data_IF_595571845924
#
_entry.id   IF_595571845924
#
_cell.length_a   1.000
_cell.length_b   1.000
_cell.length_c   1.000
_cell.angle_alpha   90.00
_cell.angle_beta   90.00
_cell.angle_gamma   90.00
#
_symmetry.space_group_name_H-M   'P 1'
#
loop_
_entity.id
_entity.type
_entity.pdbx_description
1 polymer ?
#
# COMPACT_ATOMS: atom_id res chain seq x y z
N UNK A 1 -24.68 -6.20 12.12
CA UNK A 1 -24.16 -5.13 11.13
C UNK A 1 -23.82 -4.39 11.01
N UNK A 2 -22.62 -4.83 10.34
CA UNK A 2 -21.14 -4.29 9.44
C UNK A 2 -21.89 -2.80 9.86
N UNK A 3 -21.24 -1.93 10.02
CA UNK A 3 -20.94 -0.47 9.50
C UNK A 3 -20.61 -0.06 7.95
N UNK A 4 -21.44 1.21 8.01
CA UNK A 4 -20.84 1.24 6.22
C UNK A 4 -19.63 1.48 6.20
N UNK A 5 -19.00 1.05 5.08
CA UNK A 5 -17.20 0.86 4.60
C UNK A 5 -16.86 2.45 4.52
N UNK A 6 -17.87 3.16 4.16
CA UNK A 6 -17.38 4.92 4.52
C UNK A 6 -16.69 5.51 5.63
N UNK A 7 -16.75 4.75 6.71
CA UNK A 7 -16.31 5.63 7.80
C UNK A 7 -15.01 4.37 8.55
N UNK A 8 -14.39 3.62 7.89
CA UNK A 8 -13.21 3.09 8.44
C UNK A 8 -12.28 4.32 8.32
N UNK A 9 -11.89 5.31 7.59
CA UNK A 9 -10.68 6.60 7.55
C UNK A 9 -11.12 7.40 7.04
N UNK A 10 -12.58 8.09 7.72
CA UNK A 10 -12.85 9.58 7.65
C UNK A 10 -12.22 10.80 7.35
N UNK A 11 -10.41 10.72 7.63
CA UNK A 11 -9.58 11.44 7.91
C UNK A 11 -8.31 11.58 6.84
N UNK A 12 -7.82 9.99 6.65
CA UNK A 12 -6.52 9.89 5.36
C UNK A 12 -7.27 10.54 4.10
N UNK A 13 -8.37 10.51 3.65
CA UNK A 13 -8.69 11.06 2.38
C UNK A 13 -8.72 13.11 2.41
N UNK A 14 -8.93 13.26 3.63
CA UNK A 14 -9.01 14.48 3.77
C UNK A 14 -8.00 15.83 4.29
N UNK A 15 -7.03 15.20 4.58
CA UNK A 15 -5.39 15.31 5.19
C UNK A 15 -4.24 14.74 4.58
N UNK A 16 -4.43 14.28 3.11
CA UNK A 16 -3.73 13.54 2.27
C UNK A 16 -2.94 14.69 1.76
N UNK A 17 -1.27 14.85 2.07
CA UNK A 17 -0.47 15.55 1.91
C UNK A 17 0.18 14.79 0.25
N UNK A 18 0.14 15.41 -0.86
CA UNK A 18 0.73 14.56 -1.99
C UNK A 18 1.88 14.18 -2.15
N UNK A 19 2.61 14.67 -0.36
CA UNK A 19 4.42 15.05 -0.59
C UNK A 19 4.46 13.59 0.18
N UNK A 20 3.54 12.94 1.51
CA UNK A 20 3.45 12.05 2.17
C UNK A 20 2.76 10.46 1.67
N UNK A 21 3.69 9.61 1.93
CA UNK A 21 3.35 8.54 1.64
C UNK A 21 2.83 7.88 2.92
N UNK A 22 1.26 7.06 2.69
CA UNK A 22 0.49 6.40 3.97
C UNK A 22 0.99 4.96 3.98
N UNK A 23 0.80 4.38 5.02
CA UNK A 23 1.37 2.58 5.22
C UNK A 23 0.37 2.45 6.22
N UNK A 24 0.34 1.07 5.93
CA UNK A 24 -0.67 0.42 6.72
C UNK A 24 0.11 -1.43 6.71
N UNK A 25 0.34 -1.93 8.24
CA UNK A 25 0.26 -3.21 8.39
C UNK A 25 -0.87 -3.83 8.93
N UNK A 26 -0.56 -5.08 8.02
CA UNK A 26 -1.52 -6.44 8.92
C UNK A 26 -0.78 -7.83 9.61
N UNK A 27 -1.46 -8.22 10.44
CA UNK A 27 -0.98 -9.14 11.31
C UNK A 27 -1.98 -11.06 10.85
N UNK A 28 -1.51 -11.63 9.72
CA UNK A 28 -2.18 -12.81 10.13
C UNK A 28 -1.69 -14.04 10.73
N UNK A 29 -2.60 -14.94 10.49
CA UNK A 29 -2.58 -16.57 11.70
C UNK A 29 -3.82 -15.79 12.70
N UNK A 30 -4.67 -15.12 13.13
CA UNK A 30 -5.53 -15.02 14.13
C UNK A 30 -6.58 -15.85 13.76
N UNK A 31 -7.06 -16.51 12.43
CA UNK A 31 -7.89 -17.96 12.23
C UNK A 31 -8.30 -16.61 10.38
N UNK A 32 -7.86 -15.78 10.44
CA UNK A 32 -8.98 -14.91 8.80
C UNK A 32 -8.70 -16.09 7.86
N UNK A 33 -9.15 -15.95 6.76
CA UNK A 33 -9.32 -16.85 5.30
C UNK A 33 -8.35 -15.83 4.49
N UNK A 34 -7.69 -16.74 3.53
CA UNK A 34 -6.99 -15.87 2.57
C UNK A 34 -7.81 -14.73 1.74
N UNK A 35 -9.37 -15.12 1.29
CA UNK A 35 -9.68 -13.95 0.78
C UNK A 35 -10.29 -13.16 1.34
N UNK A 36 -10.19 -12.98 3.01
CA UNK A 36 -10.51 -11.80 3.53
C UNK A 36 -9.61 -10.91 3.77
N UNK A 37 -8.34 -11.54 3.59
CA UNK A 37 -7.09 -10.33 3.48
C UNK A 37 -6.91 -10.20 2.20
N UNK A 38 -6.83 -10.63 1.69
CA UNK A 38 -7.46 -9.99 0.00
C UNK A 38 -8.16 -8.47 0.12
N UNK A 39 -9.46 -8.63 0.31
CA UNK A 39 -10.27 -7.76 0.77
C UNK A 39 -10.12 -6.44 1.46
N UNK A 40 -9.23 -6.81 2.55
CA UNK A 40 -8.63 -5.53 3.12
C UNK A 40 -7.33 -4.98 2.78
N UNK A 41 -6.93 -5.97 1.80
CA UNK A 41 -6.10 -5.24 0.60
C UNK A 41 -6.93 -3.75 -0.27
N UNK A 42 -7.95 -4.71 -0.73
CA UNK A 42 -8.80 -3.71 -1.81
C UNK A 42 -9.26 -2.33 -1.21
N UNK A 43 -9.45 -2.51 0.38
CA UNK A 43 -9.99 -1.67 0.90
C UNK A 43 -9.16 -0.33 1.28
N UNK A 44 -7.88 -0.99 2.30
CA UNK A 44 -6.41 0.04 1.96
C UNK A 44 -6.41 0.78 0.37
N UNK A 45 -6.28 -0.48 -0.39
CA UNK A 45 -5.94 1.19 -1.55
C UNK A 45 -7.27 1.69 -2.07
N UNK A 46 -8.36 1.23 -1.80
CA UNK A 46 -9.37 2.17 -2.06
C UNK A 46 -9.25 2.92 -0.81
N UNK A 47 -8.45 3.34 0.07
CA UNK A 47 -8.30 4.72 1.29
C UNK A 47 -6.94 5.13 0.70
N UNK A 48 -6.42 4.72 -0.98
CA UNK A 48 -5.12 5.21 -0.77
C UNK A 48 -3.74 5.30 -0.27
N UNK A 49 -3.87 3.81 0.38
CA UNK A 49 -2.36 3.37 0.44
C UNK A 49 -1.51 3.02 0.11
N UNK A 50 0.11 3.27 0.12
CA UNK A 50 0.64 3.39 -0.48
C UNK A 50 1.40 2.11 -0.26
N UNK A 51 1.92 2.12 0.73
CA UNK A 51 2.54 0.70 1.32
C UNK A 51 2.01 0.00 2.19
N UNK A 52 2.49 -1.58 2.23
CA UNK A 52 1.67 -2.39 2.81
C UNK A 52 3.16 -3.43 3.78
N UNK A 53 2.90 -3.61 4.73
CA UNK A 53 3.37 -4.96 5.77
C UNK A 53 2.14 -5.77 6.16
N UNK A 54 2.85 -7.30 5.78
CA UNK A 54 2.32 -8.21 6.44
C UNK A 54 2.81 -9.36 7.11
N UNK A 55 2.82 -9.33 8.26
CA UNK A 55 3.35 -10.12 9.47
C UNK A 55 2.64 -11.41 9.60
N UNK A 56 3.02 -12.56 10.92
CA UNK A 56 2.96 -13.12 11.52
C UNK A 56 2.39 -12.81 12.64
N UNK A 57 1.70 -13.29 12.84
CA UNK A 57 1.18 -12.80 14.50
C UNK A 57 1.57 -13.25 15.68
N UNK A 58 2.04 -13.01 16.40
CA UNK A 58 2.97 -13.67 17.50
C UNK A 58 1.69 -13.13 19.00
N UNK A 59 1.91 -14.16 19.86
CA UNK A 59 0.89 -13.66 20.91
C UNK A 59 1.87 -13.61 22.23
N UNK A 60 2.15 -11.98 22.13
CA UNK A 60 2.36 -11.24 23.11
C UNK A 60 2.57 -12.13 24.15
N UNK A 61 1.52 -12.00 25.07
CA UNK A 61 1.10 -12.99 26.37
C UNK A 61 0.12 -13.62 26.89
N UNK A 62 -0.14 -14.88 27.11
CA UNK A 62 -1.62 -15.38 27.38
C UNK A 62 -2.43 -14.68 27.38
N UNK A 63 -2.80 -13.51 28.18
CA UNK A 63 -3.70 -13.08 27.95
C UNK A 63 -4.21 -12.05 26.58
N UNK A 64 -3.66 -12.38 25.07
CA UNK A 64 -3.70 -12.15 24.30
C UNK A 64 -4.59 -13.12 23.46
N UNK A 65 -5.16 -12.82 22.43
CA UNK A 65 -5.43 -13.61 21.40
C UNK A 65 -4.62 -15.04 21.32
N UNK A 66 -5.08 -16.15 21.33
CA UNK A 66 -4.30 -17.26 20.91
C UNK A 66 -3.44 -17.11 19.60
N UNK A 67 -2.57 -17.43 18.56
CA UNK A 67 -1.91 -17.68 17.57
C UNK A 67 -3.24 -19.41 17.22
N UNK A 68 -3.77 -18.47 15.90
CA UNK A 68 -4.62 -19.41 15.55
C UNK A 68 -4.32 -20.51 14.25
N UNK A 69 -3.11 -20.43 13.61
CA UNK A 69 -2.18 -20.87 12.80
C UNK A 69 -0.83 -20.40 12.47
N UNK A 70 0.30 -20.64 12.14
CA UNK A 70 1.37 -19.77 11.59
C UNK A 70 1.22 -19.98 10.14
N UNK A 71 1.14 -18.98 9.23
CA UNK A 71 1.08 -18.90 8.21
C UNK A 71 2.51 -19.27 7.12
N UNK A 72 2.41 -20.20 6.13
CA UNK A 72 3.83 -20.31 5.60
C UNK A 72 3.99 -19.35 4.77
N UNK A 73 5.17 -19.56 5.01
CA UNK A 73 6.47 -18.61 4.19
C UNK A 73 6.00 -18.46 2.30
N UNK A 74 5.55 -19.53 1.53
CA UNK A 74 4.69 -19.45 0.70
C UNK A 74 3.13 -19.01 0.57
N UNK A 75 2.56 -18.84 1.35
CA UNK A 75 1.76 -18.14 1.65
C UNK A 75 1.71 -16.19 1.28
N UNK A 76 3.06 -16.12 2.39
CA UNK A 76 3.35 -14.22 2.21
C UNK A 76 4.03 -14.15 0.98
N UNK A 77 4.63 -15.17 0.28
CA UNK A 77 4.72 -14.53 -1.00
C UNK A 77 3.60 -14.41 -2.00
N UNK A 78 2.31 -15.29 -1.72
CA UNK A 78 0.92 -15.23 -2.59
C UNK A 78 0.88 -13.79 -2.41
N UNK A 79 0.61 -13.15 -0.77
CA UNK A 79 -0.01 -11.92 -0.89
C UNK A 79 0.95 -11.61 -1.27
N UNK A 80 2.12 -11.02 -0.90
CA UNK A 80 2.93 -10.04 -1.80
C UNK A 80 2.86 -9.87 -2.74
N UNK A 81 2.71 -10.96 -4.21
CA UNK A 81 2.04 -10.89 -5.15
C UNK A 81 0.67 -10.03 -5.31
N UNK A 82 -0.34 -10.61 -4.62
CA UNK A 82 -1.74 -10.01 -5.00
C UNK A 82 -1.91 -8.48 -4.52
N UNK A 83 -1.12 -8.03 -3.26
CA UNK A 83 -0.56 -7.01 -2.70
C UNK A 83 -0.28 -6.17 -4.36
N UNK A 84 0.99 -6.24 -4.69
CA UNK A 84 1.56 -5.80 -5.89
C UNK A 84 0.60 -5.32 -7.15
N UNK A 85 -0.08 -6.90 -7.60
CA UNK A 85 -0.96 -6.66 -8.57
C UNK A 85 -2.22 -5.61 -8.38
N UNK A 86 -2.74 -5.62 -6.80
CA UNK A 86 -3.11 -4.36 -6.39
C UNK A 86 -2.69 -2.96 -6.34
N UNK A 87 -1.95 -2.63 -7.10
CA UNK A 87 -0.97 -0.91 -6.83
C UNK A 87 -0.30 -0.54 -5.75
N UNK A 88 -0.27 -1.29 -4.63
CA UNK A 88 0.61 -1.05 -4.12
C UNK A 88 1.92 -0.78 -4.27
N UNK A 89 2.66 0.68 -3.82
CA UNK A 89 3.97 0.99 -4.64
C UNK A 89 4.94 0.03 -4.08
N UNK A 90 4.69 -0.10 -2.39
CA UNK A 90 5.77 -1.04 -1.66
C UNK A 90 4.68 -2.43 -1.04
N UNK A 91 5.26 -3.57 -0.38
CA UNK A 91 4.88 -4.58 -0.39
C UNK A 91 6.12 -5.32 0.38
N UNK A 92 6.02 -5.54 2.14
CA UNK A 92 6.47 -6.71 2.72
C UNK A 92 5.99 -7.45 3.17
N UNK A 93 5.68 -8.72 2.84
CA UNK A 93 5.04 -9.62 3.46
C UNK A 93 6.08 -11.23 3.84
N UNK A 94 6.15 -10.95 5.34
CA UNK A 94 7.32 -12.32 5.57
C UNK A 94 6.89 -12.30 6.97
N UNK A 95 6.62 -13.53 7.50
CA UNK A 95 6.90 -13.78 8.99
C UNK A 95 6.98 -12.99 9.90
N UNK A 96 8.50 -12.60 9.71
CA UNK A 96 9.00 -11.84 10.53
C UNK A 96 8.99 -10.29 10.17
N UNK A 97 7.91 -9.90 9.51
CA UNK A 97 8.17 -8.56 9.15
C UNK A 97 7.07 -7.42 10.03
N UNK A 98 7.26 -6.49 10.30
CA UNK A 98 6.93 -5.33 11.39
C UNK A 98 6.89 -4.00 10.81
N UNK A 99 6.02 -3.36 11.09
CA UNK A 99 5.46 -2.03 10.22
C UNK A 99 6.86 -0.75 10.64
N UNK A 100 8.12 -1.21 11.39
CA UNK A 100 8.95 -0.47 11.91
C UNK A 100 10.44 -0.84 10.82
N UNK A 101 9.84 -2.37 10.54
CA UNK A 101 11.42 -2.53 9.73
C UNK A 101 11.49 -2.50 8.36
N UNK A 102 13.00 -2.06 8.32
CA UNK A 102 13.47 -1.31 6.95
C UNK A 102 12.55 -0.16 6.85
N UNK A 103 11.80 0.22 7.43
CA UNK A 103 10.62 1.84 7.14
C UNK A 103 11.70 3.19 6.86
N UNK A 104 12.89 3.16 7.15
CA UNK A 104 13.71 4.12 6.39
C UNK A 104 14.29 3.54 4.59
N UNK A 105 15.18 2.41 4.93
CA UNK A 105 15.05 2.18 3.26
C UNK A 105 14.15 2.07 2.34
N UNK A 106 12.73 1.83 2.64
CA UNK A 106 11.45 2.03 1.92
C UNK A 106 11.27 3.74 1.84
N UNK A 107 11.33 4.06 2.47
CA UNK A 107 11.43 5.52 2.67
C UNK A 107 12.01 6.21 1.07
N UNK A 108 13.16 6.14 1.46
CA UNK A 108 14.16 6.37 0.59
C UNK A 108 14.00 5.61 -0.67
N UNK A 109 13.62 4.62 -0.78
CA UNK A 109 13.09 3.90 -2.29
C UNK A 109 12.15 4.37 -2.73
N UNK A 110 10.93 4.49 -1.98
CA UNK A 110 9.75 5.61 -2.35
C UNK A 110 10.03 6.85 -3.04
N UNK A 111 10.79 7.56 -2.32
CA UNK A 111 11.26 8.88 -2.39
C UNK A 111 11.79 9.26 -4.29
N UNK A 112 12.39 8.43 -4.09
CA UNK A 112 13.27 8.21 -5.22
C UNK A 112 12.68 7.71 -6.42
N UNK A 113 11.73 6.82 -6.16
CA UNK A 113 10.81 6.51 -7.01
C UNK A 113 9.64 7.46 -7.57
N UNK A 114 9.07 7.96 -6.90
CA UNK A 114 7.87 8.68 -6.73
C UNK A 114 8.72 10.67 -7.27
N UNK A 115 9.59 10.79 -7.04
CA UNK A 115 10.53 12.11 -7.65
C UNK A 115 11.16 11.85 -9.12
N UNK A 116 10.61 10.59 -9.42
CA UNK A 116 10.87 10.22 -10.91
C UNK A 116 9.54 10.28 -11.76
N UNK A 117 8.38 9.79 -11.17
CA UNK A 117 7.07 10.01 -11.55
C UNK A 117 6.79 11.23 -12.01
N UNK A 118 6.74 11.70 -11.10
CA UNK A 118 7.19 13.64 -11.06
C UNK A 118 7.49 14.40 -12.19
N UNK A 119 8.75 13.98 -12.18
CA UNK A 119 9.22 14.40 -12.99
C UNK A 119 9.40 13.79 -14.76
N UNK A 120 8.28 12.78 -15.08
CA UNK A 120 7.97 11.97 -16.28
C UNK A 120 6.67 12.75 -16.40
N UNK A 121 5.71 12.84 -15.31
CA UNK A 121 4.37 13.79 -15.87
C UNK A 121 4.77 15.41 -15.54
N UNK A 122 5.73 15.99 -15.50
CA UNK A 122 6.03 17.18 -15.90
C UNK A 122 6.55 17.30 -17.79
N UNK A 123 7.12 16.25 -17.82
CA UNK A 123 7.54 16.21 -19.20
C UNK A 123 6.39 15.94 -20.34
N UNK A 124 5.66 15.32 -20.04
CA UNK A 124 5.12 14.98 -20.62
C UNK A 124 3.50 16.08 -21.08
N UNK A 125 3.40 16.80 -20.33
CA UNK A 125 2.62 18.27 -20.17
C UNK A 125 3.36 19.17 -21.02
N UNK A 126 5.12 19.73 -20.86
CA UNK A 126 5.62 20.21 -21.46
C UNK A 126 5.36 19.44 -23.31
N UNK A 127 5.85 18.45 -23.65
CA UNK A 127 5.17 17.74 -24.80
C UNK A 127 3.88 18.21 -25.58
N UNK A 128 2.85 17.75 -25.03
CA UNK A 128 1.52 18.45 -25.14
C UNK A 128 1.57 19.47 -25.78
N UNK A 129 1.60 20.79 -24.56
CA UNK A 129 1.76 22.19 -24.96
C UNK A 129 2.19 23.01 -25.69
N UNK A 130 3.71 21.99 -26.41
CA UNK A 130 4.27 22.41 -27.40
C UNK A 130 3.96 21.94 -29.06
N UNK A 131 2.93 21.28 -29.28
CA UNK A 131 2.61 20.52 -30.56
C UNK A 131 1.06 21.08 -30.28
N UNK A 132 0.33 21.95 -29.48
CA UNK A 132 -0.67 22.91 -29.57
C UNK A 132 -0.15 24.22 -30.36
N UNK A 133 0.80 24.92 -29.57
CA UNK A 133 1.11 25.69 -29.98
C UNK A 133 1.85 25.89 -31.51
N UNK A 134 2.63 25.19 -32.24
CA UNK A 134 2.94 24.67 -33.45
C UNK A 134 1.32 24.41 -34.16
N UNK A 135 0.37 23.57 -33.93
CA UNK A 135 -0.65 23.78 -34.83
C UNK A 135 -1.62 25.45 -35.11
N UNK A 136 -1.21 26.55 -34.05
CA UNK A 136 -1.82 27.44 -34.02
C UNK A 136 -1.08 28.51 -35.30
N UNK A 137 0.38 28.01 -35.07
CA UNK A 137 0.55 29.40 -36.19
C UNK A 137 0.86 28.55 -37.26
N UNK A 138 0.18 27.58 -37.97
CA UNK A 138 0.05 27.51 -39.26
C UNK A 138 -1.35 27.72 -40.35
N UNK A 139 -1.95 28.62 -39.28
CA UNK A 139 -3.21 28.93 -39.58
C UNK A 139 -3.32 30.44 -40.00
#
# INVERSE_FOLDING_TARGET
>A
RRPPRSTLFPYTTLFRSPTVATKSGLMVGLGEEFEEVLQVLDDLRAADVDFVTIGQYLQPTPQHHPVARYVHPGEFKKLERAALGKGFSMVSATPLTRSSYHAEEDFRLFSSARSLKLANSNNNNICHSKSEKERRNEK
#
